data_IF_003536966148
#
_entry.id   IF_003536966148
#
_cell.length_a   1.000
_cell.length_b   1.000
_cell.length_c   1.000
_cell.angle_alpha   90.00
_cell.angle_beta   90.00
_cell.angle_gamma   90.00
#
_symmetry.space_group_name_H-M   'P 1'
#
loop_
_entity.id
_entity.type
_entity.pdbx_description
1 polymer ?
#
# COMPACT_ATOMS: atom_id res chain seq x y z
N UNK A 1 17.00 -10.69 -40.63
CA UNK A 1 18.09 -10.36 -39.47
C UNK A 1 17.07 -10.13 -37.77
N UNK A 2 16.45 -9.12 -37.67
CA UNK A 2 15.83 -8.58 -36.63
C UNK A 2 15.00 -9.35 -36.20
N UNK A 3 14.21 -10.34 -36.84
CA UNK A 3 13.16 -11.22 -36.38
C UNK A 3 13.57 -12.25 -35.66
N UNK A 4 14.36 -12.83 -36.49
CA UNK A 4 15.13 -14.07 -35.73
C UNK A 4 15.92 -13.77 -34.74
N UNK A 5 16.71 -12.50 -33.93
CA UNK A 5 16.84 -11.96 -32.83
C UNK A 5 16.15 -11.82 -31.88
N UNK A 6 15.19 -11.46 -32.40
CA UNK A 6 13.76 -11.38 -31.66
C UNK A 6 12.94 -12.55 -30.76
N UNK A 7 12.79 -13.49 -31.68
CA UNK A 7 12.50 -15.31 -31.67
C UNK A 7 13.59 -15.68 -30.37
N UNK A 8 14.83 -15.57 -30.72
CA UNK A 8 15.83 -15.92 -29.73
C UNK A 8 15.42 -14.93 -28.43
N UNK A 9 15.38 -13.82 -27.91
CA UNK A 9 15.34 -13.63 -26.93
C UNK A 9 14.44 -13.92 -26.37
N UNK A 10 13.07 -13.74 -26.74
CA UNK A 10 11.76 -14.76 -26.30
C UNK A 10 12.14 -15.93 -25.78
N UNK A 11 12.52 -16.88 -26.66
CA UNK A 11 12.81 -17.81 -26.16
C UNK A 11 13.87 -18.10 -24.64
N UNK A 12 15.29 -17.50 -24.68
CA UNK A 12 15.66 -17.15 -23.70
C UNK A 12 15.03 -16.57 -22.51
N UNK A 13 14.13 -15.46 -22.66
CA UNK A 13 13.38 -15.12 -21.55
C UNK A 13 12.59 -16.43 -21.53
N UNK A 14 11.77 -16.81 -21.98
CA UNK A 14 10.97 -18.05 -21.49
C UNK A 14 11.07 -19.42 -20.64
N UNK A 15 13.00 -19.71 -21.07
CA UNK A 15 13.82 -20.47 -20.10
C UNK A 15 14.20 -20.05 -19.06
N UNK A 16 14.52 -18.46 -19.19
CA UNK A 16 14.77 -18.10 -17.68
C UNK A 16 13.74 -18.01 -16.98
N UNK A 17 12.51 -17.62 -17.38
CA UNK A 17 11.26 -17.77 -16.36
C UNK A 17 10.98 -18.75 -16.06
N UNK A 18 10.97 -19.80 -16.70
CA UNK A 18 10.69 -21.47 -16.01
C UNK A 18 11.47 -21.63 -14.89
N UNK A 19 12.88 -21.58 -15.42
CA UNK A 19 14.05 -21.81 -14.16
C UNK A 19 13.93 -21.23 -12.98
N UNK A 20 13.18 -19.92 -13.00
CA UNK A 20 12.80 -18.43 -11.98
C UNK A 20 11.29 -18.95 -11.39
N UNK A 21 10.33 -19.51 -12.19
CA UNK A 21 9.19 -19.77 -11.53
C UNK A 21 9.52 -21.40 -10.75
N UNK A 22 10.49 -22.46 -11.08
CA UNK A 22 10.51 -23.80 -10.53
C UNK A 22 11.40 -23.14 -9.33
N UNK A 23 12.56 -22.59 -9.17
CA UNK A 23 13.16 -21.66 -7.93
C UNK A 23 12.54 -21.31 -6.98
N UNK A 24 11.30 -20.55 -7.19
CA UNK A 24 9.84 -19.72 -6.36
C UNK A 24 9.28 -21.15 -5.96
N UNK A 25 9.02 -22.27 -6.56
CA UNK A 25 8.05 -22.76 -5.64
C UNK A 25 9.09 -23.86 -4.82
N UNK A 26 10.11 -24.49 -5.43
CA UNK A 26 10.68 -25.38 -4.57
C UNK A 26 11.45 -24.69 -3.41
N UNK A 27 12.09 -23.44 -3.77
CA UNK A 27 13.05 -22.97 -2.26
C UNK A 27 12.25 -21.86 -1.73
N UNK A 28 11.63 -20.67 -2.90
CA UNK A 28 11.63 -19.48 -1.82
C UNK A 28 10.22 -19.54 -1.20
N UNK A 29 9.14 -20.22 -1.79
CA UNK A 29 8.11 -20.45 -1.24
C UNK A 29 8.33 -20.60 0.64
N UNK A 30 8.86 -22.13 0.21
CA UNK A 30 9.02 -22.70 1.57
C UNK A 30 9.86 -22.09 2.75
N UNK A 31 11.03 -21.12 2.11
CA UNK A 31 11.82 -20.06 3.11
C UNK A 31 10.66 -18.86 3.32
N UNK A 32 9.84 -18.24 2.59
CA UNK A 32 9.09 -17.69 3.14
C UNK A 32 7.95 -17.67 4.11
N UNK A 33 7.07 -19.02 4.02
CA UNK A 33 6.45 -19.21 4.63
C UNK A 33 6.93 -19.60 6.31
N UNK A 34 8.05 -20.16 6.12
CA UNK A 34 8.85 -20.09 7.73
C UNK A 34 8.71 -18.90 7.86
N UNK A 35 9.52 -17.73 7.36
CA UNK A 35 9.86 -16.24 7.63
C UNK A 35 8.87 -15.68 8.02
N UNK A 36 7.76 -15.84 7.34
CA UNK A 36 6.46 -14.94 7.78
C UNK A 36 6.01 -15.56 9.02
N UNK A 37 6.24 -17.02 9.30
CA UNK A 37 5.93 -17.61 10.78
C UNK A 37 6.48 -17.02 11.86
N UNK A 38 7.61 -16.84 11.35
CA UNK A 38 8.79 -16.25 12.60
C UNK A 38 8.78 -14.77 13.00
N UNK A 39 8.33 -14.08 11.44
CA UNK A 39 7.80 -12.41 11.72
C UNK A 39 6.21 -12.59 12.78
N UNK A 40 5.71 -13.60 12.53
CA UNK A 40 4.40 -13.36 13.48
C UNK A 40 4.79 -13.52 14.93
N UNK A 41 5.55 -14.13 15.34
CA UNK A 41 6.28 -14.38 16.85
C UNK A 41 6.89 -13.12 16.95
N UNK A 42 7.24 -12.43 16.42
CA UNK A 42 7.84 -11.23 16.99
C UNK A 42 7.00 -10.43 17.71
N UNK A 43 7.11 -9.16 18.47
CA UNK A 43 6.99 -8.59 19.61
C UNK A 43 6.55 -7.15 18.75
N UNK A 44 6.61 -6.74 17.55
CA UNK A 44 6.07 -6.18 16.85
C UNK A 44 4.98 -6.26 16.37
N UNK A 45 4.48 -7.29 16.06
CA UNK A 45 3.10 -8.04 15.56
C UNK A 45 2.41 -8.55 16.64
N UNK A 46 2.89 -8.21 18.05
CA UNK A 46 1.78 -8.55 19.37
C UNK A 46 1.50 -7.16 20.41
N UNK A 47 0.67 -6.28 19.10
CA UNK A 47 0.41 -4.72 19.24
C UNK A 47 -1.18 -4.99 20.65
N UNK A 48 -0.78 -4.99 21.78
CA UNK A 48 -2.16 -4.94 22.67
C UNK A 48 -2.92 -3.69 22.00
N UNK A 49 -4.63 -3.90 22.52
CA UNK A 49 -5.26 -2.74 21.66
C UNK A 49 -5.12 -1.31 22.86
N UNK A 50 -4.49 -1.12 23.40
CA UNK A 50 -4.15 -0.19 24.54
C UNK A 50 -2.89 0.55 23.53
N UNK A 51 -2.03 -0.08 23.17
CA UNK A 51 -1.17 0.03 22.65
C UNK A 51 -1.47 1.08 20.78
N UNK A 52 -2.57 0.73 20.44
CA UNK A 52 -2.88 1.28 19.20
C UNK A 52 -3.53 2.23 19.46
N UNK A 53 -3.77 3.04 20.63
CA UNK A 53 -3.95 4.19 21.01
C UNK A 53 -2.96 5.47 21.43
N UNK A 54 -3.38 6.23 19.73
CA UNK A 54 -2.35 7.38 20.13
C UNK A 54 -2.61 8.42 20.81
N UNK A 55 -2.26 9.15 21.68
CA UNK A 55 -2.53 10.21 22.75
C UNK A 55 -2.18 11.51 21.25
N UNK A 56 -3.32 12.19 21.51
CA UNK A 56 -3.80 12.91 20.67
C UNK A 56 -4.25 14.22 21.41
N UNK A 57 -3.73 15.60 21.72
CA UNK A 57 -3.88 16.68 22.45
C UNK A 57 -4.53 17.54 21.73
N UNK A 58 -5.62 17.39 21.22
CA UNK A 58 -6.39 18.31 20.65
C UNK A 58 -6.94 19.94 21.56
N UNK A 59 -6.52 21.01 20.66
CA UNK A 59 -6.69 22.41 22.07
C UNK A 59 -7.89 21.88 21.87
N UNK A 60 -8.93 22.26 22.91
CA UNK A 60 -10.46 22.37 23.34
C UNK A 60 -10.51 23.91 22.80
N UNK A 61 -11.19 23.92 21.53
CA UNK A 61 -11.74 25.59 21.14
C UNK A 61 -12.45 25.78 22.51
N UNK A 62 -12.47 26.23 23.80
CA UNK A 62 -13.38 27.03 24.20
C UNK A 62 -13.46 28.11 23.62
N UNK A 63 -15.14 27.91 23.09
CA UNK A 63 -15.90 28.93 22.21
C UNK A 63 -15.81 30.41 23.68
N UNK A 64 -15.84 31.20 23.33
CA UNK A 64 -15.85 32.55 24.05
C UNK A 64 -16.91 32.57 23.63
N UNK A 65 -17.90 32.52 24.93
CA UNK A 65 -19.03 33.20 24.81
C UNK A 65 -19.40 34.56 24.70
N UNK A 66 -19.60 35.45 23.46
CA UNK A 66 -20.16 36.79 23.63
C UNK A 66 -20.57 37.62 24.89
N UNK A 67 -19.94 38.33 25.84
CA UNK A 67 -20.45 39.03 26.74
C UNK A 67 -20.83 39.97 25.62
N UNK A 68 -21.86 40.35 25.40
CA UNK A 68 -22.42 41.44 25.02
C UNK A 68 -22.54 42.32 26.08
N UNK A 69 -21.79 43.19 26.60
CA UNK A 69 -21.95 44.69 27.68
C UNK A 69 -21.76 45.88 26.55
N UNK A 70 -23.34 46.30 26.89
CA UNK A 70 -23.99 47.48 26.44
C UNK A 70 -23.94 48.80 27.42
N UNK A 71 -22.84 49.52 27.28
CA UNK A 71 -22.98 51.20 27.97
C UNK A 71 -22.95 51.92 27.02
N UNK A 72 -24.04 52.96 26.60
CA UNK A 72 -23.93 54.03 25.61
C UNK A 72 -23.12 55.01 25.79
N UNK A 73 -22.74 55.75 24.46
CA UNK A 73 -22.16 57.13 24.31
C UNK A 73 -22.23 57.85 23.48
N UNK A 74 -22.94 58.74 22.67
CA UNK A 74 -22.70 59.37 21.54
C UNK A 74 -21.00 60.02 21.05
N UNK A 75 -20.94 60.56 19.75
CA UNK A 75 -21.14 61.04 18.42
C UNK A 75 -20.46 60.84 17.48
N UNK A 76 -20.25 61.53 16.53
CA UNK A 76 -20.41 61.86 15.10
C UNK A 76 -18.85 61.77 14.57
N UNK A 77 -18.54 61.19 13.58
CA UNK A 77 -17.94 61.55 12.10
C UNK A 77 -16.58 60.90 11.71
N UNK A 78 -16.57 60.45 10.40
CA UNK A 78 -15.30 60.15 9.29
C UNK A 78 -14.84 59.08 9.97
N UNK A 79 -14.99 58.28 8.59
CA UNK A 79 -13.83 57.94 7.70
C UNK A 79 -13.22 58.78 6.97
N UNK A 80 -11.96 58.03 6.39
CA UNK A 80 -11.33 56.90 6.58
C UNK A 80 -9.86 56.95 7.10
N UNK A 81 -8.80 55.78 7.15
CA UNK A 81 -7.94 55.83 6.37
C UNK A 81 -7.32 54.01 6.76
N UNK A 82 -6.86 53.01 6.18
CA UNK A 82 -6.48 52.14 5.75
C UNK A 82 -4.92 52.09 6.24
N UNK A 83 -4.82 50.61 6.89
CA UNK A 83 -3.28 50.46 7.35
C UNK A 83 -3.18 50.07 8.69
N UNK A 84 -3.87 48.52 9.15
CA UNK A 84 -2.58 48.16 10.24
C UNK A 84 -3.36 46.81 10.29
N UNK A 85 -2.46 45.48 9.85
CA UNK A 85 -2.33 44.10 10.61
C UNK A 85 -3.21 43.65 10.78
N UNK A 86 -4.62 43.06 10.20
CA UNK A 86 -5.51 41.80 10.17
C UNK A 86 -4.48 40.84 9.58
N UNK A 87 -3.15 40.53 10.74
CA UNK A 87 -2.67 38.58 10.82
C UNK A 87 -4.14 38.12 10.99
N UNK A 88 -4.78 38.18 9.70
CA UNK A 88 -5.78 36.74 9.73
C UNK A 88 -4.73 35.86 9.10
N UNK A 89 -4.31 34.94 11.03
CA UNK A 89 -3.75 33.80 11.72
C UNK A 89 -5.04 32.96 11.36
N UNK A 90 -4.73 32.35 9.78
CA UNK A 90 -5.81 30.54 9.50
C UNK A 90 -4.88 30.00 10.60
N UNK A 91 -5.77 29.30 11.54
CA UNK A 91 -5.25 28.38 13.07
C UNK A 91 -4.55 27.46 11.74
N UNK A 92 -3.27 27.33 12.78
CA UNK A 92 -2.19 26.86 12.31
C UNK A 92 -2.61 25.39 12.25
N UNK A 93 -2.58 24.52 11.16
CA UNK A 93 -2.75 23.51 10.58
C UNK A 93 -2.26 22.34 11.46
N UNK A 94 -3.09 21.75 12.58
CA UNK A 94 -3.11 21.13 13.59
C UNK A 94 -1.95 19.51 12.95
N UNK A 95 -0.79 19.85 12.96
CA UNK A 95 -0.44 18.61 12.56
C UNK A 95 -0.41 17.19 13.87
N UNK A 96 -1.38 16.37 13.36
CA UNK A 96 -1.86 15.19 13.51
C UNK A 96 -0.57 14.17 13.44
N UNK A 97 0.29 13.71 14.19
CA UNK A 97 1.30 12.96 14.25
C UNK A 97 0.99 11.18 14.13
N UNK A 98 1.13 11.06 12.98
CA UNK A 98 1.05 8.74 12.88
C UNK A 98 1.79 7.98 14.16
N UNK A 99 0.80 7.28 14.26
CA UNK A 99 1.21 6.32 15.33
C UNK A 99 2.44 5.40 15.20
N UNK A 100 3.53 5.43 15.45
CA UNK A 100 4.57 5.28 15.42
C UNK A 100 4.79 3.33 15.65
N UNK A 101 4.10 3.02 16.22
CA UNK A 101 3.83 1.67 16.28
C UNK A 101 3.44 0.86 15.12
N UNK A 102 2.98 1.32 14.93
CA UNK A 102 1.77 1.16 13.21
C UNK A 102 2.32 1.51 12.18
N UNK A 103 3.30 2.30 12.13
CA UNK A 103 4.07 2.83 11.22
C UNK A 103 5.44 1.90 11.12
N UNK A 104 6.53 1.26 12.34
CA UNK A 104 6.98 0.44 12.05
C UNK A 104 6.77 -1.14 11.87
N UNK A 105 5.56 -1.40 12.10
CA UNK A 105 4.71 -2.58 11.24
C UNK A 105 4.14 -2.56 10.26
N UNK A 106 4.75 -1.20 9.77
CA UNK A 106 3.98 -1.33 7.79
C UNK A 106 5.35 -1.51 7.14
N UNK A 107 6.46 -0.65 7.85
CA UNK A 107 7.57 -0.82 7.46
C UNK A 107 7.81 -2.22 7.36
N UNK A 108 7.74 -3.01 8.44
CA UNK A 108 7.87 -4.84 8.27
C UNK A 108 7.16 -5.59 6.77
N UNK A 109 6.20 -4.88 7.33
CA UNK A 109 5.20 -5.29 6.22
C UNK A 109 4.92 -5.20 4.85
N UNK A 110 5.66 -4.04 4.14
CA UNK A 110 5.39 -3.83 3.42
C UNK A 110 6.21 -4.41 1.87
N UNK A 111 8.14 -4.47 2.34
CA UNK A 111 8.34 -5.45 1.51
C UNK A 111 8.01 -6.97 1.62
N UNK A 112 7.11 -7.32 2.60
CA UNK A 112 6.63 -8.75 2.12
C UNK A 112 5.40 -8.96 0.89
N UNK A 113 4.94 -7.82 1.13
CA UNK A 113 3.66 -8.01 0.58
C UNK A 113 4.21 -7.64 -1.35
N UNK A 114 4.97 -6.94 -1.02
CA UNK A 114 5.81 -6.20 -2.10
C UNK A 114 6.41 -7.72 -3.17
N UNK A 115 7.24 -8.17 -2.43
CA UNK A 115 7.53 -9.39 -2.57
C UNK A 115 6.47 -10.93 -2.91
N UNK A 116 5.64 -10.96 -2.40
CA UNK A 116 4.85 -11.95 -2.80
C UNK A 116 4.05 -11.04 -4.09
N UNK A 117 3.35 -10.07 -4.15
CA UNK A 117 3.20 -9.73 -5.69
C UNK A 117 4.05 -9.70 -6.89
N UNK A 118 5.22 -9.87 -6.48
CA UNK A 118 6.12 -9.91 -7.58
C UNK A 118 6.15 -11.12 -8.08
N UNK A 119 6.45 -12.46 -6.76
CA UNK A 119 6.57 -13.74 -7.10
C UNK A 119 5.10 -14.77 -7.89
N UNK A 120 3.74 -13.58 -7.20
CA UNK A 120 2.64 -13.97 -8.03
C UNK A 120 2.76 -13.85 -9.03
N UNK A 121 3.43 -12.75 -9.73
CA UNK A 121 3.35 -12.13 -10.85
C UNK A 121 4.26 -13.05 -11.99
N UNK A 122 5.15 -13.41 -11.62
CA UNK A 122 6.46 -14.05 -11.77
C UNK A 122 5.21 -15.99 -12.62
N UNK A 123 5.07 -16.24 -11.81
CA UNK A 123 4.04 -17.64 -11.81
C UNK A 123 2.70 -17.08 -12.62
N UNK A 124 2.06 -15.91 -12.71
CA UNK A 124 1.14 -16.03 -13.69
C UNK A 124 1.78 -15.46 -15.24
N UNK A 125 2.46 -15.31 -14.96
CA UNK A 125 3.28 -15.23 -16.61
C UNK A 125 4.17 -16.32 -16.64
N UNK A 126 4.47 -17.37 -16.02
CA UNK A 126 5.23 -18.66 -16.28
C UNK A 126 4.08 -19.73 -16.70
N UNK A 127 2.75 -19.33 -15.98
CA UNK A 127 1.17 -20.48 -16.07
C UNK A 127 0.61 -19.68 -17.50
N UNK A 128 0.93 -18.54 -18.04
CA UNK A 128 0.22 -18.06 -18.93
C UNK A 128 0.80 -18.50 -20.75
N UNK A 129 2.61 -18.32 -20.59
CA UNK A 129 3.44 -18.93 -21.48
C UNK A 129 3.04 -20.55 -21.73
N UNK A 130 2.51 -21.29 -20.55
CA UNK A 130 2.32 -22.49 -20.74
C UNK A 130 1.53 -23.04 -21.39
N UNK A 131 0.35 -22.20 -21.99
CA UNK A 131 -0.87 -22.19 -22.15
C UNK A 131 -0.88 -22.15 -23.87
N UNK A 132 -0.95 -23.70 -24.46
CA UNK A 132 -0.90 -23.81 -26.11
C UNK A 132 -2.17 -22.98 -26.72
N UNK A 133 -2.01 -23.15 -28.22
CA UNK A 133 -2.64 -22.93 -28.88
C UNK A 133 -3.91 -23.28 -28.81
N UNK A 134 -4.75 -22.59 -29.29
CA UNK A 134 -6.46 -23.53 -28.85
C UNK A 134 -6.79 -24.39 -30.46
N UNK A 135 -6.51 -25.91 -29.71
CA UNK A 135 -7.32 -26.80 -30.91
C UNK A 135 -8.47 -27.51 -30.40
N UNK A 136 -8.49 -28.32 -31.31
CA UNK A 136 -10.23 -28.90 -31.22
C UNK A 136 -9.94 -30.36 -30.83
N UNK A 137 -10.45 -30.37 -29.39
CA UNK A 137 -10.28 -31.57 -28.55
C UNK A 137 -8.80 -31.55 -27.79
N UNK A 138 -8.93 -32.45 -26.79
CA UNK A 138 -7.68 -32.23 -25.89
C UNK A 138 -7.70 -31.38 -24.34
N UNK A 139 -7.94 -30.94 -24.58
CA UNK A 139 -8.31 -29.40 -23.48
C UNK A 139 -8.43 -29.25 -22.01
N UNK A 140 -8.61 -30.89 -21.72
CA UNK A 140 -8.11 -31.38 -20.10
C UNK A 140 -6.79 -30.42 -19.52
N UNK A 141 -5.81 -30.80 -20.33
CA UNK A 141 -4.49 -30.14 -19.14
C UNK A 141 -4.86 -28.36 -19.30
N UNK A 142 -5.20 -27.92 -20.73
CA UNK A 142 -5.51 -26.28 -20.89
C UNK A 142 -6.31 -26.05 -19.65
N UNK A 143 -7.59 -26.30 -19.33
CA UNK A 143 -8.82 -25.94 -17.98
C UNK A 143 -8.06 -26.24 -16.85
N UNK A 144 -7.10 -27.36 -16.73
CA UNK A 144 -6.02 -27.64 -15.46
C UNK A 144 -5.44 -26.43 -15.32
N UNK A 145 -4.57 -25.55 -16.40
CA UNK A 145 -3.64 -24.39 -16.58
C UNK A 145 -4.54 -23.20 -16.36
N UNK A 146 -5.68 -23.61 -16.88
CA UNK A 146 -6.74 -21.69 -16.56
C UNK A 146 -7.03 -21.90 -15.88
N UNK A 147 -7.59 -22.60 -14.54
CA UNK A 147 -7.83 -22.70 -13.17
C UNK A 147 -6.49 -22.84 -12.16
N UNK A 148 -5.66 -23.40 -12.13
CA UNK A 148 -4.01 -22.83 -11.78
C UNK A 148 -3.87 -21.45 -12.05
N UNK A 149 -4.11 -20.84 -13.22
CA UNK A 149 -3.84 -19.02 -13.61
C UNK A 149 -4.94 -18.44 -12.77
N UNK A 150 -6.09 -18.88 -12.39
CA UNK A 150 -7.03 -17.97 -12.09
C UNK A 150 -6.82 -18.19 -10.49
N UNK A 151 -6.59 -19.12 -9.90
CA UNK A 151 -6.43 -19.29 -8.55
C UNK A 151 -4.98 -18.23 -7.88
N UNK A 152 -4.10 -17.99 -9.07
CA UNK A 152 -2.71 -17.16 -8.79
C UNK A 152 -3.27 -15.69 -9.01
N UNK A 153 -4.51 -15.36 -9.56
CA UNK A 153 -5.39 -14.11 -10.12
C UNK A 153 -5.79 -13.66 -8.93
N UNK A 154 -6.01 -14.57 -8.13
CA UNK A 154 -6.88 -13.89 -6.80
C UNK A 154 -5.93 -13.53 -5.79
N UNK A 155 -5.26 -13.84 -5.71
CA UNK A 155 -4.14 -13.46 -4.71
C UNK A 155 -3.43 -12.07 -5.32
N UNK A 156 -3.89 -11.09 -6.36
CA UNK A 156 -3.50 -9.78 -6.38
C UNK A 156 -4.43 -9.04 -6.06
#
# INVERSE_FOLDING_TARGET
MAQTEAAKKAKEFHETLKVDAENRIVQKFPERIVHLNELLKMPEFRIAATDIKCKLEIPTIIKVENNVNNCEGKTQGKRPRLDSNSHDTIPGQMLIPANKKIVEVIKILKPNIKQLAEDTNALKMWVSLLIPKIEDGNNFGVSVQEDTLAEIQQLR
#
